data_IF_760338831825
#
_entry.id   IF_760338831825
#
_cell.length_a   1.000
_cell.length_b   1.000
_cell.length_c   1.000
_cell.angle_alpha   90.00
_cell.angle_beta   90.00
_cell.angle_gamma   90.00
#
_symmetry.space_group_name_H-M   'P 1'
#
loop_
_entity.id
_entity.type
_entity.pdbx_description
1 polymer ?
#
# COMPACT_ATOMS: atom_id res chain seq x y z
N UNK A 1 -9.73 21.73 -6.97
CA UNK A 1 -10.67 20.39 -7.43
C UNK A 1 -10.53 19.87 -6.45
N UNK A 2 -12.23 19.12 -6.92
CA UNK A 2 -12.86 18.25 -6.29
C UNK A 2 -12.69 16.88 -5.91
N UNK A 3 -11.57 16.66 -6.56
CA UNK A 3 -11.57 14.69 -6.31
C UNK A 3 -10.16 14.60 -6.68
N UNK A 4 -9.42 13.84 -5.81
CA UNK A 4 -7.96 13.25 -5.78
C UNK A 4 -8.27 11.59 -6.29
N UNK A 5 -7.72 11.42 -7.26
CA UNK A 5 -7.55 9.81 -7.75
C UNK A 5 -6.23 9.24 -7.85
N UNK A 6 -5.45 8.21 -7.60
CA UNK A 6 -4.65 7.86 -8.02
C UNK A 6 -5.32 6.04 -8.81
N UNK A 7 -3.91 6.15 -9.52
CA UNK A 7 -4.13 4.55 -10.33
C UNK A 7 -2.90 4.26 -10.72
N UNK A 8 -3.00 3.25 -10.46
CA UNK A 8 -1.64 2.52 -9.83
C UNK A 8 -1.72 1.07 -11.21
N UNK A 9 -0.51 0.93 -11.87
CA UNK A 9 -0.30 0.03 -13.08
C UNK A 9 0.31 -1.12 -12.96
N UNK A 10 -0.19 -2.06 -13.17
CA UNK A 10 0.99 -3.57 -12.86
C UNK A 10 1.02 -3.88 -11.49
N UNK A 11 -0.10 -3.72 -10.53
CA UNK A 11 0.37 -4.30 -9.93
C UNK A 11 0.07 -5.36 -8.72
N UNK A 12 0.76 -6.19 -8.90
CA UNK A 12 1.05 -7.73 -8.53
C UNK A 12 -0.05 -8.35 -7.47
N UNK A 13 -0.20 -9.20 -7.65
CA UNK A 13 -1.31 -10.04 -6.68
C UNK A 13 -1.25 -10.11 -5.24
N UNK A 14 0.50 -10.16 -5.10
CA UNK A 14 0.46 -10.50 -3.99
C UNK A 14 2.01 -9.81 -3.73
N UNK A 15 2.51 -9.93 -2.32
CA UNK A 15 3.81 -9.36 -2.10
C UNK A 15 4.24 -10.47 -2.29
N UNK A 16 5.59 -10.51 -3.12
CA UNK A 16 6.52 -11.55 -2.65
C UNK A 16 7.14 -11.88 -1.64
N UNK A 17 7.40 -12.88 -1.51
CA UNK A 17 7.71 -13.77 -0.07
C UNK A 17 8.83 -13.33 0.19
N UNK A 18 9.49 -12.97 1.60
CA UNK A 18 10.66 -12.03 2.23
C UNK A 18 11.45 -13.19 3.01
N UNK A 19 12.48 -13.63 2.23
CA UNK A 19 13.47 -14.39 3.01
C UNK A 19 14.77 -13.02 3.77
N UNK A 20 14.56 -13.07 4.93
CA UNK A 20 15.34 -12.80 6.46
C UNK A 20 16.02 -13.56 6.60
N UNK A 21 17.60 -12.93 6.37
CA UNK A 21 18.40 -13.25 7.35
C UNK A 21 19.41 -12.89 8.30
N UNK A 22 19.12 -13.44 9.36
CA UNK A 22 19.86 -13.12 10.25
C UNK A 22 21.30 -13.40 10.70
N UNK A 23 22.72 -13.00 10.71
CA UNK A 23 23.46 -12.90 11.12
C UNK A 23 23.70 -13.45 12.21
N UNK A 24 24.27 -14.26 12.93
CA UNK A 24 24.48 -15.12 14.51
C UNK A 24 26.28 -15.20 14.78
N UNK A 25 26.21 -15.26 16.09
CA UNK A 25 27.66 -15.52 16.30
C UNK A 25 28.76 -16.99 15.50
N UNK A 26 29.82 -16.89 15.19
CA UNK A 26 30.78 -17.79 14.16
C UNK A 26 30.27 -19.16 15.66
N UNK A 27 30.87 -20.23 14.17
CA UNK A 27 30.34 -21.19 15.31
C UNK A 27 32.00 -21.85 16.45
N UNK A 28 32.47 -21.10 16.69
CA UNK A 28 33.64 -21.07 17.12
C UNK A 28 33.65 -20.48 18.61
N UNK A 29 32.46 -19.79 18.18
CA UNK A 29 31.74 -18.82 19.53
C UNK A 29 30.55 -19.65 20.33
N UNK A 30 29.61 -19.83 19.00
CA UNK A 30 28.15 -20.42 19.13
C UNK A 30 28.15 -21.89 19.73
N UNK A 31 29.66 -22.18 19.85
CA UNK A 31 29.47 -23.83 20.52
C UNK A 31 30.91 -24.10 21.35
N UNK A 32 30.65 -25.01 22.70
CA UNK A 32 31.90 -24.73 23.23
C UNK A 32 32.28 -26.06 22.50
N UNK A 33 33.83 -26.39 23.21
CA UNK A 33 34.59 -27.30 23.12
C UNK A 33 33.92 -29.22 22.92
N UNK A 34 33.06 -29.02 23.45
CA UNK A 34 32.05 -30.22 23.41
C UNK A 34 30.78 -30.25 22.96
N UNK A 35 30.33 -29.32 21.66
CA UNK A 35 30.10 -29.34 20.60
C UNK A 35 28.52 -28.18 21.30
N UNK A 36 28.52 -28.20 22.74
CA UNK A 36 27.23 -27.51 23.40
C UNK A 36 27.09 -26.25 23.23
N UNK A 37 25.94 -25.63 22.85
CA UNK A 37 25.22 -24.50 22.86
C UNK A 37 25.43 -23.68 23.55
N UNK A 38 26.33 -22.30 23.45
CA UNK A 38 26.52 -21.29 24.21
C UNK A 38 25.90 -20.45 24.57
N UNK A 39 26.23 -19.67 25.75
CA UNK A 39 24.93 -18.65 25.66
C UNK A 39 24.76 -17.82 24.74
N UNK A 40 26.04 -17.38 23.96
CA UNK A 40 25.61 -16.66 23.02
C UNK A 40 24.66 -17.02 22.08
N UNK A 41 25.00 -18.30 21.12
CA UNK A 41 24.05 -18.79 20.48
C UNK A 41 22.64 -19.04 20.97
N UNK A 42 22.24 -18.80 22.37
CA UNK A 42 20.83 -19.33 23.14
C UNK A 42 20.63 -17.95 22.89
N UNK A 43 21.02 -17.07 23.03
CA UNK A 43 19.97 -15.39 22.81
C UNK A 43 20.23 -15.32 22.03
N UNK A 44 21.03 -15.90 20.61
CA UNK A 44 20.89 -15.49 19.61
C UNK A 44 19.72 -16.28 19.04
N UNK A 45 18.93 -17.08 19.15
CA UNK A 45 18.01 -17.91 18.96
C UNK A 45 16.74 -17.57 19.69
N UNK A 46 17.04 -17.00 20.62
CA UNK A 46 15.93 -16.44 21.66
C UNK A 46 15.62 -15.10 21.13
N UNK A 47 16.38 -14.49 20.33
CA UNK A 47 16.26 -13.48 19.93
C UNK A 47 15.85 -13.43 18.44
N UNK A 48 15.91 -14.12 17.54
CA UNK A 48 15.24 -14.50 16.47
C UNK A 48 13.99 -15.87 16.42
N UNK A 49 13.99 -15.77 17.38
CA UNK A 49 12.20 -16.78 17.46
C UNK A 49 12.25 -17.99 16.83
N UNK A 50 13.90 -18.51 16.85
CA UNK A 50 13.89 -19.80 16.32
C UNK A 50 14.42 -20.85 17.73
N UNK A 51 14.25 -22.24 17.25
CA UNK A 51 15.06 -22.69 18.32
C UNK A 51 16.32 -23.12 17.44
N UNK A 52 17.36 -23.60 18.01
CA UNK A 52 19.11 -23.42 17.99
C UNK A 52 18.94 -24.44 17.19
N UNK A 53 17.94 -26.01 16.88
CA UNK A 53 18.22 -26.88 15.51
C UNK A 53 17.57 -26.30 14.55
N UNK A 54 16.90 -25.07 14.20
CA UNK A 54 16.22 -24.77 12.76
C UNK A 54 17.53 -23.25 12.53
N UNK A 55 18.20 -23.00 13.32
CA UNK A 55 19.23 -22.69 12.63
C UNK A 55 20.08 -22.81 11.73
N UNK A 56 20.21 -22.31 10.28
CA UNK A 56 21.33 -23.07 9.89
C UNK A 56 22.46 -22.48 9.74
N UNK A 57 23.70 -22.88 9.32
CA UNK A 57 25.20 -22.68 9.37
C UNK A 57 25.40 -21.97 7.86
N UNK A 58 26.64 -20.92 7.69
CA UNK A 58 26.59 -20.26 6.07
C UNK A 58 28.26 -20.10 6.83
N UNK A 59 28.81 -20.00 5.24
CA UNK A 59 30.40 -20.04 5.83
C UNK A 59 30.83 -18.81 4.78
N UNK A 60 30.96 -17.82 5.40
CA UNK A 60 32.14 -16.61 4.90
C UNK A 60 33.92 -17.20 5.09
N UNK A 61 34.45 -15.93 4.54
CA UNK A 61 35.76 -15.52 4.47
C UNK A 61 36.78 -15.57 6.41
N UNK A 62 35.87 -15.57 7.16
CA UNK A 62 36.13 -15.81 8.18
C UNK A 62 35.59 -16.67 9.22
N UNK A 63 34.92 -17.80 8.42
CA UNK A 63 34.44 -19.11 9.20
C UNK A 63 33.36 -19.10 8.52
N UNK A 64 32.87 -20.82 9.39
CA UNK A 64 31.21 -20.93 9.81
C UNK A 64 30.69 -20.07 10.43
N UNK A 65 29.50 -19.80 10.45
CA UNK A 65 28.59 -18.80 11.19
C UNK A 65 26.67 -19.32 11.54
N UNK A 66 26.13 -19.24 12.56
CA UNK A 66 25.04 -19.71 12.44
C UNK A 66 24.27 -18.27 11.92
N UNK A 67 22.85 -18.65 11.16
CA UNK A 67 22.33 -17.89 10.49
C UNK A 67 20.79 -18.04 10.93
N UNK A 68 19.46 -17.21 10.92
CA UNK A 68 18.42 -17.55 11.60
C UNK A 68 18.17 -17.11 9.85
N UNK A 69 17.02 -18.25 9.33
CA UNK A 69 16.60 -17.95 8.08
C UNK A 69 14.84 -18.09 8.73
N UNK A 70 14.24 -16.10 8.51
CA UNK A 70 13.13 -16.56 8.33
C UNK A 70 12.31 -16.23 6.95
N UNK A 71 11.56 -16.97 6.41
CA UNK A 71 10.64 -16.61 5.54
C UNK A 71 9.41 -16.18 5.96
N UNK A 72 8.79 -15.37 5.45
CA UNK A 72 8.16 -14.60 5.56
C UNK A 72 7.12 -14.69 4.31
N UNK A 73 6.19 -15.13 4.29
CA UNK A 73 5.20 -15.65 3.16
C UNK A 73 4.28 -14.02 2.64
N UNK A 74 3.92 -13.97 1.42
CA UNK A 74 3.38 -12.57 0.97
C UNK A 74 2.35 -12.34 1.62
N UNK A 75 1.73 -10.93 1.28
CA UNK A 75 0.65 -11.14 1.86
C UNK A 75 -0.07 -10.84 0.45
N UNK A 76 -1.40 -11.07 0.52
CA UNK A 76 -2.21 -10.40 -0.76
C UNK A 76 -2.27 -9.19 -0.97
N UNK A 77 -1.86 -8.17 -1.89
CA UNK A 77 -1.87 -6.83 -2.26
C UNK A 77 -3.46 -6.43 -1.71
N UNK A 78 -4.28 -7.05 -1.99
CA UNK A 78 -5.95 -6.17 -1.99
C UNK A 78 -5.93 -6.24 0.08
N UNK A 79 -5.11 -6.58 0.87
CA UNK A 79 -5.24 -6.72 2.17
C UNK A 79 -4.47 -5.92 2.78
N UNK A 80 -3.30 -5.60 1.62
CA UNK A 80 -1.87 -4.46 2.18
C UNK A 80 -2.70 -3.12 2.11
N UNK A 81 -3.72 -3.06 0.70
CA UNK A 81 -3.64 -1.74 0.16
C UNK A 81 -4.55 -0.67 1.38
N UNK A 82 -5.57 -1.54 2.14
CA UNK A 82 -5.81 -0.38 3.47
C UNK A 82 -4.62 0.44 4.14
N UNK A 83 -3.83 -0.63 4.63
CA UNK A 83 -2.70 -0.39 5.64
C UNK A 83 -2.00 1.05 4.70
N UNK A 84 -1.82 1.07 3.80
CA UNK A 84 -0.97 1.25 2.42
C UNK A 84 -1.38 2.87 2.06
N UNK A 85 -2.71 3.02 2.25
CA UNK A 85 -3.60 4.00 1.80
C UNK A 85 -3.81 4.86 2.89
N UNK A 86 -4.11 4.19 4.32
CA UNK A 86 -4.36 4.91 5.60
C UNK A 86 -2.90 5.88 5.62
N UNK A 87 -1.41 5.07 5.74
CA UNK A 87 -0.38 5.40 5.46
C UNK A 87 0.13 6.91 4.72
N UNK A 88 -0.35 6.25 3.49
CA UNK A 88 -0.33 7.74 2.40
C UNK A 88 -0.77 8.59 3.07
N UNK A 89 -2.20 8.85 3.42
CA UNK A 89 -3.15 9.79 3.58
C UNK A 89 -2.75 10.56 4.93
N UNK A 90 -2.06 9.56 6.03
CA UNK A 90 -1.48 10.15 7.27
C UNK A 90 -0.32 11.21 6.84
N UNK A 91 0.94 10.62 5.39
CA UNK A 91 1.90 11.47 5.44
C UNK A 91 1.55 12.10 4.42
N UNK A 92 0.51 12.70 4.04
CA UNK A 92 0.21 13.94 3.03
C UNK A 92 0.66 15.27 3.34
N UNK A 93 0.82 16.21 2.76
CA UNK A 93 1.25 17.10 3.10
C UNK A 93 0.24 18.37 3.12
N UNK A 94 -0.81 18.33 4.66
CA UNK A 94 -1.64 19.04 3.81
C UNK A 94 -1.28 20.54 5.10
N UNK A 95 -1.12 21.61 4.72
CA UNK A 95 -0.68 22.76 5.22
C UNK A 95 -1.92 23.35 5.99
N UNK A 96 -3.27 23.05 5.46
CA UNK A 96 -4.13 23.05 6.44
C UNK A 96 -5.52 22.37 6.94
N UNK A 97 -5.23 21.14 7.69
CA UNK A 97 -6.50 20.65 7.35
C UNK A 97 -7.66 21.00 8.10
N UNK A 98 -8.82 20.41 7.71
CA UNK A 98 -10.31 20.71 7.94
C UNK A 98 -11.22 19.31 8.61
N UNK A 99 -11.80 19.63 9.99
CA UNK A 99 -12.89 18.42 10.19
C UNK A 99 -13.85 19.48 10.14
N UNK A 100 -15.30 18.64 9.62
CA UNK A 100 -16.59 18.66 9.26
C UNK A 100 -17.63 18.22 9.92
N UNK A 101 -18.32 18.84 10.29
CA UNK A 101 -19.73 18.47 11.22
C UNK A 101 -19.24 18.01 12.50
N UNK A 102 -19.59 16.46 12.63
CA UNK A 102 -19.52 15.72 14.19
C UNK A 102 -18.62 14.71 14.14
N UNK A 103 -17.69 14.77 12.84
CA UNK A 103 -16.77 13.91 12.27
C UNK A 103 -15.44 14.37 13.09
N UNK A 104 -14.68 13.64 13.77
CA UNK A 104 -13.40 13.59 13.81
C UNK A 104 -11.98 13.78 12.43
N UNK A 105 -12.66 12.83 11.59
CA UNK A 105 -11.25 12.70 10.35
C UNK A 105 -11.35 14.34 10.28
N UNK A 106 -9.99 14.59 9.60
CA UNK A 106 -9.16 15.54 8.77
C UNK A 106 -9.20 15.75 7.68
N UNK A 107 -9.26 16.72 6.67
CA UNK A 107 -8.89 16.44 5.57
C UNK A 107 -8.56 17.61 4.98
N UNK A 108 -8.19 18.17 3.21
CA UNK A 108 -8.63 19.45 2.68
C UNK A 108 -9.99 19.93 2.75
N UNK A 109 -10.60 18.96 2.38
CA UNK A 109 -11.55 19.29 1.77
C UNK A 109 -13.10 17.80 2.43
N UNK A 110 -14.34 17.88 2.77
CA UNK A 110 -15.19 17.08 3.06
C UNK A 110 -15.31 15.92 2.12
N UNK A 111 -14.98 14.58 2.54
CA UNK A 111 -15.19 13.55 1.32
C UNK A 111 -16.58 13.08 1.48
N UNK A 112 -17.17 12.42 0.36
CA UNK A 112 -18.53 12.08 0.46
C UNK A 112 -18.37 11.14 -0.51
N UNK A 113 -17.62 10.24 -0.85
CA UNK A 113 -17.30 8.83 -0.77
C UNK A 113 -16.16 8.82 -0.93
N UNK A 114 -15.59 7.23 -1.18
CA UNK A 114 -14.46 6.54 -1.36
C UNK A 114 -14.92 5.41 -2.41
N UNK A 115 -13.87 5.69 -3.56
CA UNK A 115 -14.01 4.44 -4.52
C UNK A 115 -12.43 3.66 -4.49
N UNK A 116 -12.57 2.42 -4.21
CA UNK A 116 -11.10 1.86 -4.28
C UNK A 116 -11.75 0.56 -4.85
N UNK A 117 -10.67 0.33 -5.71
CA UNK A 117 -10.72 -0.69 -6.87
C UNK A 117 -9.27 -1.67 -7.23
N UNK A 118 -9.45 -2.79 -7.22
CA UNK A 118 -8.23 -3.69 -7.13
C UNK A 118 -9.08 -4.62 -8.47
N UNK A 119 -9.01 -4.60 -10.00
CA UNK A 119 -9.26 -5.06 -11.01
C UNK A 119 -10.82 -4.58 -10.69
N UNK A 120 -11.86 -5.49 -11.08
CA UNK A 120 -13.27 -5.70 -10.64
C UNK A 120 -13.59 -5.68 -9.39
N UNK A 121 -13.18 -5.70 -8.25
CA UNK A 121 -13.18 -5.91 -6.63
C UNK A 121 -12.98 -4.82 -6.25
N UNK A 122 -13.96 -4.57 -5.32
CA UNK A 122 -14.25 -3.67 -4.19
C UNK A 122 -13.13 -3.86 -3.47
N UNK A 123 -11.90 -2.73 -3.27
CA UNK A 123 -11.11 -3.31 -1.70
C UNK A 123 -11.63 -2.56 -0.70
N UNK A 124 -11.85 -3.62 0.48
CA UNK A 124 -12.75 -3.92 1.58
C UNK A 124 -11.65 -2.37 2.33
N UNK A 125 -12.13 -1.55 2.92
CA UNK A 125 -11.58 -0.57 3.19
C UNK A 125 -12.86 0.97 3.92
N UNK A 126 -11.81 1.27 5.09
CA UNK A 126 -12.70 2.46 5.15
C UNK A 126 -11.93 4.23 5.62
N UNK A 127 -11.72 5.04 5.10
CA UNK A 127 -10.67 5.88 5.12
C UNK A 127 -11.74 7.37 4.89
N UNK A 128 -11.16 7.98 6.04
CA UNK A 128 -11.60 9.81 5.75
C UNK A 128 -13.18 9.61 6.43
N UNK A 129 -13.60 8.56 7.02
CA UNK A 129 -15.19 8.48 7.50
C UNK A 129 -15.73 7.83 6.81
N UNK A 130 -15.29 7.47 5.45
CA UNK A 130 -16.20 6.57 3.77
C UNK A 130 -15.69 5.65 3.55
N UNK A 131 -16.79 4.52 3.62
CA UNK A 131 -16.62 3.24 3.35
C UNK A 131 -16.78 2.83 1.90
N UNK A 132 -15.38 1.85 1.45
CA UNK A 132 -15.00 1.66 0.09
C UNK A 132 -15.92 1.55 -0.61
N UNK A 133 -16.20 1.56 -2.25
CA UNK A 133 -17.23 1.37 -2.93
C UNK A 133 -16.55 1.24 -4.34
N UNK A 134 -17.41 1.44 -5.32
CA UNK A 134 -17.41 1.48 -6.74
C UNK A 134 -17.88 2.38 -7.17
N UNK A 135 -18.80 3.65 -5.99
CA UNK A 135 -19.60 4.41 -6.52
C UNK A 135 -18.70 5.86 -7.01
N UNK A 136 -18.96 6.53 -8.01
CA UNK A 136 -18.72 7.88 -8.03
C UNK A 136 -19.25 8.82 -8.47
N UNK A 137 -19.73 10.04 -9.34
CA UNK A 137 -20.37 10.98 -9.86
C UNK A 137 -20.01 11.84 -10.77
N UNK A 138 -20.18 11.98 -11.59
CA UNK A 138 -20.32 12.70 -12.97
C UNK A 138 -19.88 14.05 -12.72
N UNK A 139 -20.22 14.95 -13.61
CA UNK A 139 -21.15 16.50 -13.64
C UNK A 139 -21.95 17.36 -12.52
N UNK A 140 -21.68 17.80 -12.03
CA UNK A 140 -22.80 18.54 -10.57
C UNK A 140 -24.08 18.28 -11.57
N UNK A 141 -24.56 19.03 -12.81
CA UNK A 141 -25.82 19.64 -13.54
C UNK A 141 -25.73 19.11 -15.04
N UNK A 142 -24.74 18.23 -15.35
CA UNK A 142 -25.18 17.42 -16.44
C UNK A 142 -25.37 15.86 -16.46
N UNK A 143 -24.39 15.59 -15.04
CA UNK A 143 -25.05 13.90 -14.70
C UNK A 143 -24.96 14.22 -13.33
N UNK A 144 -25.65 14.30 -12.22
CA UNK A 144 -25.83 14.41 -10.88
C UNK A 144 -25.46 13.47 -10.44
N UNK A 145 -26.39 12.24 -11.23
CA UNK A 145 -26.57 11.02 -10.55
C UNK A 145 -24.95 10.22 -10.12
N UNK A 146 -25.27 8.93 -9.15
CA UNK A 146 -23.96 8.09 -8.98
C UNK A 146 -24.39 6.97 -9.46
N UNK A 147 -22.75 6.39 -10.38
CA UNK A 147 -22.91 5.41 -11.30
C UNK A 147 -21.48 4.74 -10.78
N UNK A 148 -21.55 3.42 -11.23
CA UNK A 148 -20.66 2.11 -10.90
C UNK A 148 -19.50 2.06 -11.27
N UNK A 149 -18.18 2.11 -11.26
CA UNK A 149 -16.94 1.85 -11.92
C UNK A 149 -16.13 0.13 -12.11
N UNK A 150 -16.86 0.02 -13.13
CA UNK A 150 -16.51 -1.45 -13.12
C UNK A 150 -15.07 -1.59 -12.66
N UNK A 151 -14.43 -0.95 -13.27
CA UNK A 151 -12.76 -1.50 -13.23
C UNK A 151 -12.12 0.11 -13.07
N UNK A 152 -10.55 0.05 -12.65
CA UNK A 152 -9.44 1.38 -12.53
C UNK A 152 -9.54 1.43 -14.33
N UNK A 153 -9.27 0.84 -15.01
CA UNK A 153 -9.31 1.19 -16.68
C UNK A 153 -10.71 1.53 -17.22
N UNK A 154 -11.22 1.60 -16.72
CA UNK A 154 -12.89 2.28 -17.73
C UNK A 154 -13.15 3.80 -16.58
N UNK A 155 -12.24 3.72 -15.51
CA UNK A 155 -12.58 5.26 -14.80
C UNK A 155 -12.74 6.24 -15.47
N UNK A 156 -12.10 6.45 -16.60
CA UNK A 156 -11.25 7.97 -17.47
C UNK A 156 -12.60 7.73 -18.18
N UNK A 157 -12.88 6.83 -18.69
CA UNK A 157 -14.08 6.79 -19.84
C UNK A 157 -15.40 6.87 -18.98
N UNK A 158 -15.79 6.51 -18.22
CA UNK A 158 -16.66 6.31 -17.45
C UNK A 158 -16.59 7.76 -17.00
N UNK A 159 -15.65 8.70 -16.24
CA UNK A 159 -16.20 9.92 -16.03
C UNK A 159 -16.35 11.17 -17.15
N UNK A 160 -15.29 10.93 -18.30
CA UNK A 160 -15.67 11.77 -19.50
C UNK A 160 -17.31 11.94 -19.89
N UNK A 161 -17.68 10.28 -20.65
CA UNK A 161 -18.79 10.04 -20.58
C UNK A 161 -20.07 11.14 -20.27
N UNK A 162 -19.77 11.44 -18.19
CA UNK A 162 -20.45 11.76 -17.79
C UNK A 162 -19.43 13.64 -17.71
N UNK A 163 -19.55 14.24 -18.36
CA UNK A 163 -18.77 15.64 -18.65
C UNK A 163 -18.06 15.80 -17.31
N UNK A 164 -16.84 15.23 -16.93
CA UNK A 164 -15.48 15.05 -16.20
C UNK A 164 -14.72 14.95 -17.18
N UNK A 165 -13.60 15.75 -17.41
CA UNK A 165 -12.08 15.45 -17.62
C UNK A 165 -11.37 15.28 -16.22
N UNK A 166 -11.40 14.35 -16.05
CA UNK A 166 -10.10 13.92 -14.68
C UNK A 166 -8.39 13.91 -15.09
N UNK A 167 -8.16 13.52 -16.26
CA UNK A 167 -7.16 13.45 -16.83
C UNK A 167 -6.65 15.59 -16.81
N UNK A 168 -5.79 15.53 -16.41
CA UNK A 168 -5.19 17.15 -16.07
C UNK A 168 -4.06 17.52 -17.43
N UNK A 169 -3.71 16.53 -18.24
CA UNK A 169 -2.61 16.56 -19.61
C UNK A 169 -4.03 16.96 -20.71
N UNK A 170 -5.02 15.71 -20.52
CA UNK A 170 -6.52 15.89 -21.34
C UNK A 170 -7.05 17.41 -21.70
N UNK A 171 -6.70 17.63 -19.84
CA UNK A 171 -8.00 19.08 -19.81
C UNK A 171 -6.72 20.45 -19.83
N UNK A 172 -6.02 20.31 -20.21
CA UNK A 172 -4.58 21.45 -20.47
C UNK A 172 -4.97 21.50 -21.60
N UNK A 173 -4.65 20.67 -22.33
CA UNK A 173 -4.50 20.64 -23.87
C UNK A 173 -6.08 20.90 -24.41
N UNK A 174 -7.47 20.63 -24.25
CA UNK A 174 -8.65 20.92 -24.38
C UNK A 174 -8.41 22.87 -24.38
N UNK A 175 -7.86 22.84 -23.16
CA UNK A 175 -8.51 24.57 -22.77
C UNK A 175 -7.43 25.37 -23.61
N UNK A 176 -6.03 24.90 -24.00
CA UNK A 176 -5.02 25.51 -24.65
C UNK A 176 -6.01 25.54 -26.43
N UNK A 177 -6.25 24.17 -26.65
CA UNK A 177 -6.66 24.65 -28.41
C UNK A 177 -8.57 25.45 -28.33
N UNK A 178 -8.82 25.54 -27.04
CA UNK A 178 -10.28 26.10 -27.28
C UNK A 178 -9.85 27.75 -27.23
N UNK A 179 -8.44 27.98 -26.84
CA UNK A 179 -8.13 29.24 -26.65
C UNK A 179 -7.75 29.54 -27.72
N UNK A 180 -6.80 29.03 -28.78
CA UNK A 180 -6.80 28.88 -29.85
C UNK A 180 -7.54 29.29 -31.23
N UNK A 181 -8.63 28.57 -30.91
CA UNK A 181 -9.57 28.58 -31.80
C UNK A 181 -11.08 29.77 -31.67
N UNK A 182 -10.36 30.40 -30.81
CA UNK A 182 -11.60 31.77 -30.68
C UNK A 182 -10.85 33.19 -30.91
#
# INVERSE_FOLDING_TARGET
PRRLAVRCHAVQTEQAAQVSEVFGPYANIALDADGTPTPALRAFAQKSGLAIEQLQKSSDAKGERFVARSERAGSLTVDLLPEIVAEALKGMPIPKPMRWGDREEQFVRPVHWLLALYGSAVVPMTALGQKAGRASRGHRFHSPDAFDVANPESYVDALRARHVLVDPDERKYRIARQIDAA
#
